data_IF_052362530638
#
_entry.id   IF_052362530638
#
_cell.length_a   1.000
_cell.length_b   1.000
_cell.length_c   1.000
_cell.angle_alpha   90.00
_cell.angle_beta   90.00
_cell.angle_gamma   90.00
#
_symmetry.space_group_name_H-M   'P 1'
#
loop_
_entity.id
_entity.type
_entity.pdbx_description
1 polymer ?
#
# COMPACT_ATOMS: atom_id res chain seq x y z
N UNK A 1 2.33 -14.22 -26.43
CA UNK A 1 1.33 -13.08 -25.60
C UNK A 1 1.37 -11.65 -26.28
N UNK A 2 0.47 -11.31 -26.81
CA UNK A 2 -0.15 -9.94 -27.56
C UNK A 2 -0.21 -8.95 -26.85
N UNK A 3 -0.40 -8.53 -26.06
CA UNK A 3 -0.59 -7.41 -24.84
C UNK A 3 -1.59 -7.03 -25.64
N UNK A 4 -1.90 -5.74 -24.45
CA UNK A 4 -3.01 -4.41 -25.36
C UNK A 4 -2.96 -4.53 -26.66
N UNK A 5 -4.66 -4.06 -27.25
CA UNK A 5 -4.68 -3.83 -28.87
C UNK A 5 -3.61 -2.89 -29.05
N UNK A 6 -3.51 -1.32 -28.37
CA UNK A 6 -2.76 -0.30 -27.89
C UNK A 6 -1.53 -0.46 -28.79
N UNK A 7 -1.18 -1.68 -28.42
CA UNK A 7 0.53 -1.72 -28.39
C UNK A 7 0.80 -2.08 -29.83
N UNK A 8 0.18 -2.25 -30.73
CA UNK A 8 0.20 -3.19 -31.86
C UNK A 8 0.62 -3.96 -32.12
N UNK A 9 1.05 -5.20 -31.22
CA UNK A 9 1.17 -6.36 -31.19
C UNK A 9 0.70 -7.47 -31.66
N UNK A 10 -0.28 -7.31 -32.32
CA UNK A 10 -1.49 -8.79 -32.49
C UNK A 10 -2.22 -8.85 -31.52
N UNK A 11 -2.42 -8.04 -30.49
CA UNK A 11 -3.51 -8.22 -29.44
C UNK A 11 -5.07 -7.69 -30.35
N UNK A 12 -6.15 -8.85 -29.82
CA UNK A 12 -7.39 -8.40 -30.35
C UNK A 12 -8.60 -8.55 -29.22
N UNK A 13 -8.48 -8.83 -28.13
CA UNK A 13 -9.35 -8.33 -27.19
C UNK A 13 -9.15 -6.98 -26.14
N UNK A 14 -9.80 -6.67 -25.98
CA UNK A 14 -9.60 -4.92 -24.82
C UNK A 14 -9.12 -5.47 -23.77
N UNK A 15 -8.07 -4.63 -23.45
CA UNK A 15 -7.80 -4.78 -21.73
C UNK A 15 -8.01 -3.38 -21.63
N UNK A 16 -7.35 -4.18 -19.68
CA UNK A 16 -7.42 -2.83 -18.84
C UNK A 16 -6.66 -1.46 -19.53
N UNK A 17 -5.39 -2.10 -20.45
CA UNK A 17 -4.37 -0.55 -20.47
C UNK A 17 -5.29 0.17 -21.57
N UNK A 18 -5.64 -0.35 -22.69
CA UNK A 18 -6.57 0.28 -24.08
C UNK A 18 -7.72 1.21 -23.46
N UNK A 19 -8.39 0.97 -21.98
CA UNK A 19 -9.63 1.44 -21.01
C UNK A 19 -9.01 2.78 -20.76
N UNK A 20 -7.71 2.71 -20.14
CA UNK A 20 -6.92 3.70 -19.58
C UNK A 20 -6.48 4.57 -20.57
N UNK A 21 -6.24 4.01 -21.72
CA UNK A 21 -5.64 4.92 -23.04
C UNK A 21 -6.64 5.89 -23.64
N UNK A 22 -8.06 5.32 -23.64
CA UNK A 22 -9.49 5.58 -24.44
C UNK A 22 -9.83 7.06 -23.13
N UNK A 23 -9.68 6.60 -22.11
CA UNK A 23 -10.02 7.66 -20.83
C UNK A 23 -8.92 8.54 -20.56
N UNK A 24 -8.00 9.15 -21.48
CA UNK A 24 -6.87 9.76 -21.26
C UNK A 24 -6.38 9.48 -20.15
N UNK A 25 -5.71 9.02 -19.40
CA UNK A 25 -5.14 8.14 -18.19
C UNK A 25 -3.66 8.47 -18.59
N UNK A 26 -3.23 7.74 -19.39
CA UNK A 26 -2.31 7.08 -20.50
C UNK A 26 -2.07 8.40 -21.74
N UNK A 27 -0.25 8.63 -21.83
CA UNK A 27 -0.48 9.43 -23.12
C UNK A 27 0.16 8.18 -24.46
N UNK A 28 -0.47 8.34 -25.31
CA UNK A 28 -0.09 7.79 -26.30
C UNK A 28 1.33 8.06 -27.52
N UNK A 29 1.88 9.01 -26.65
CA UNK A 29 3.26 9.33 -27.34
C UNK A 29 4.14 9.42 -26.45
N UNK A 30 4.13 9.07 -25.18
CA UNK A 30 4.72 9.00 -24.22
C UNK A 30 4.67 7.95 -23.16
N UNK A 31 3.94 7.05 -23.34
CA UNK A 31 4.51 5.46 -22.82
C UNK A 31 5.84 4.76 -23.01
N UNK A 32 6.53 4.44 -21.77
CA UNK A 32 7.86 3.86 -21.24
C UNK A 32 8.56 4.83 -21.77
N UNK A 33 8.40 6.46 -21.41
CA UNK A 33 9.23 7.36 -21.45
C UNK A 33 8.70 7.88 -23.21
N UNK A 34 8.20 8.12 -23.48
CA UNK A 34 8.02 7.76 -25.11
C UNK A 34 8.84 6.88 -26.17
N UNK A 35 9.21 5.82 -25.51
CA UNK A 35 10.02 4.37 -26.11
C UNK A 35 9.04 3.69 -27.45
N UNK A 36 7.90 3.84 -26.78
CA UNK A 36 6.79 3.07 -27.48
C UNK A 36 4.99 4.09 -27.48
N UNK A 37 5.18 3.92 -28.92
CA UNK A 37 4.00 4.57 -29.14
C UNK A 37 2.47 3.79 -29.17
N UNK A 38 1.34 4.06 -28.51
CA UNK A 38 0.03 3.45 -28.61
C UNK A 38 -0.90 3.82 -29.51
N UNK A 39 -1.52 2.94 -30.32
CA UNK A 39 -2.82 3.05 -30.77
C UNK A 39 -4.07 3.34 -30.32
N UNK A 40 -4.15 4.39 -29.99
CA UNK A 40 -5.83 5.01 -29.23
C UNK A 40 -6.36 4.91 -30.33
N UNK A 41 -6.67 5.00 -31.61
CA UNK A 41 -7.27 4.31 -32.75
C UNK A 41 -7.94 2.94 -33.24
N UNK A 42 -7.33 2.06 -32.93
CA UNK A 42 -7.07 0.65 -32.62
C UNK A 42 -7.55 0.52 -31.47
N UNK A 43 -7.20 0.99 -30.25
CA UNK A 43 -8.24 0.63 -29.25
C UNK A 43 -9.18 0.77 -29.10
N UNK A 44 -9.72 2.29 -29.30
CA UNK A 44 -10.90 2.64 -30.08
C UNK A 44 -12.05 1.70 -30.13
N UNK A 45 -11.14 1.16 -31.54
CA UNK A 45 -12.08 0.52 -32.81
C UNK A 45 -12.45 -0.90 -32.01
N UNK A 46 -11.58 -1.46 -31.38
CA UNK A 46 -12.00 -2.75 -30.67
C UNK A 46 -12.43 -2.68 -29.42
N UNK A 47 -12.28 -1.41 -28.94
CA UNK A 47 -13.50 -1.28 -27.20
C UNK A 47 -14.90 -1.47 -28.06
N UNK A 48 -15.38 -0.32 -29.06
CA UNK A 48 -16.02 -0.25 -29.52
C UNK A 48 -17.26 -1.31 -30.39
N UNK A 49 -16.56 -2.27 -31.26
CA UNK A 49 -16.83 -3.64 -31.90
C UNK A 49 -16.90 -4.83 -30.67
N UNK A 50 -16.26 -5.15 -29.94
CA UNK A 50 -16.20 -5.91 -28.91
C UNK A 50 -17.22 -6.07 -27.73
N UNK A 51 -17.67 -4.51 -27.13
CA UNK A 51 -18.15 -4.20 -26.11
C UNK A 51 -18.92 -3.34 -25.81
N UNK A 52 -18.80 -2.07 -26.83
CA UNK A 52 -19.93 -0.99 -26.65
C UNK A 52 -20.96 -1.15 -27.73
N UNK A 53 -20.98 -1.84 -28.96
CA UNK A 53 -22.08 -2.07 -29.72
C UNK A 53 -22.71 -3.13 -29.25
N UNK A 54 -22.19 -3.86 -28.68
CA UNK A 54 -22.86 -5.28 -28.02
C UNK A 54 -24.01 -4.68 -26.50
N UNK A 55 -23.54 -4.11 -26.00
CA UNK A 55 -23.87 -3.01 -24.55
C UNK A 55 -25.01 -2.07 -24.96
N UNK A 56 -25.10 -1.40 -26.50
CA UNK A 56 -25.69 -0.29 -26.63
C UNK A 56 -24.53 0.79 -25.72
N UNK A 57 -23.68 0.95 -25.67
CA UNK A 57 -23.20 2.08 -25.11
C UNK A 57 -22.19 2.70 -25.71
N UNK A 58 -22.10 3.75 -25.34
CA UNK A 58 -20.56 5.09 -25.68
C UNK A 58 -19.19 4.07 -25.71
N UNK A 59 -18.22 4.52 -27.07
CA UNK A 59 -16.66 3.73 -26.20
C UNK A 59 -16.30 4.38 -24.96
N UNK A 60 -16.52 5.58 -24.65
CA UNK A 60 -15.99 6.22 -23.35
C UNK A 60 -17.03 5.68 -22.45
N UNK A 61 -18.07 5.36 -22.24
CA UNK A 61 -18.84 4.40 -21.39
C UNK A 61 -18.40 2.96 -20.95
N UNK A 62 -17.59 2.66 -22.59
CA UNK A 62 -17.47 0.50 -22.58
C UNK A 62 -16.04 0.68 -21.93
N UNK A 63 -15.06 2.14 -22.06
CA UNK A 63 -13.81 1.59 -21.41
C UNK A 63 -14.17 2.60 -19.96
N UNK A 64 -14.67 3.57 -19.39
CA UNK A 64 -15.17 3.52 -18.20
C UNK A 64 -15.37 2.49 -17.18
N UNK A 65 -16.34 1.57 -18.05
CA UNK A 65 -17.04 0.05 -17.27
C UNK A 65 -15.78 -1.00 -17.05
N UNK A 66 -14.63 -1.09 -18.14
CA UNK A 66 -13.44 -1.65 -18.01
C UNK A 66 -12.67 -1.62 -16.93
N UNK A 67 -12.45 -0.12 -17.16
CA UNK A 67 -11.47 0.44 -15.91
C UNK A 67 -12.42 0.75 -14.41
N UNK A 68 -13.51 0.96 -14.07
CA UNK A 68 -14.19 0.71 -13.01
C UNK A 68 -14.26 -0.88 -12.45
N UNK A 69 -14.63 -1.62 -13.16
CA UNK A 69 -14.36 -3.44 -12.63
C UNK A 69 -13.13 -3.67 -12.59
N UNK A 70 -12.00 -3.41 -12.85
CA UNK A 70 -10.70 -3.58 -12.89
C UNK A 70 -10.41 -3.09 -11.36
N UNK A 71 -10.21 -1.45 -11.31
CA UNK A 71 -10.91 -0.94 -9.95
C UNK A 71 -11.27 -1.92 -8.58
N UNK A 72 -12.46 -1.86 -8.88
CA UNK A 72 -13.41 -2.64 -7.95
C UNK A 72 -13.11 -4.19 -7.29
N UNK A 73 -12.44 -4.75 -9.04
CA UNK A 73 -11.93 -6.05 -8.19
C UNK A 73 -10.34 -5.72 -7.60
N UNK A 74 -9.65 -4.67 -7.76
CA UNK A 74 -8.32 -4.49 -6.92
C UNK A 74 -8.59 -4.05 -5.50
N UNK A 75 -9.70 -3.29 -5.39
CA UNK A 75 -10.55 -2.53 -4.39
C UNK A 75 -10.78 -4.10 -3.27
N UNK A 76 -11.65 -4.67 -3.71
CA UNK A 76 -12.27 -5.53 -2.80
C UNK A 76 -10.37 -6.88 -2.78
N UNK A 77 -10.16 -7.15 -3.43
CA UNK A 77 -8.94 -7.92 -3.22
C UNK A 77 -8.25 -7.41 -1.83
N UNK A 78 -7.32 -5.86 -2.32
CA UNK A 78 -7.44 -5.08 -0.73
C UNK A 78 -8.26 -5.18 0.23
N UNK A 79 -8.82 -5.23 0.25
CA UNK A 79 -10.51 -5.11 1.18
C UNK A 79 -10.47 -6.56 2.35
N UNK A 80 -10.69 -7.70 1.54
CA UNK A 80 -10.51 -8.85 2.03
C UNK A 80 -8.99 -9.21 2.67
N UNK A 81 -8.04 -8.68 1.78
CA UNK A 81 -6.36 -8.89 2.76
C UNK A 81 -6.34 -8.22 4.02
N UNK A 82 -6.69 -6.70 4.19
CA UNK A 82 -6.97 -5.99 4.90
C UNK A 82 -7.50 -6.25 6.38
N UNK A 83 -9.20 -7.33 5.64
CA UNK A 83 -10.09 -8.15 7.03
C UNK A 83 -9.39 -9.40 7.42
N UNK A 84 -9.00 -10.06 6.88
CA UNK A 84 -7.93 -11.25 7.00
C UNK A 84 -6.83 -11.16 7.97
N UNK A 85 -6.35 -9.51 8.16
CA UNK A 85 -5.89 -8.78 8.96
C UNK A 85 -5.64 -8.11 10.16
N UNK A 86 -7.21 -8.34 10.48
CA UNK A 86 -8.39 -7.24 11.16
C UNK A 86 -7.95 -5.86 11.06
N UNK A 87 -7.62 -5.99 9.80
CA UNK A 87 -7.66 -3.94 9.45
C UNK A 87 -8.52 -3.38 8.85
N UNK A 88 -9.50 -2.16 9.31
CA UNK A 88 -10.45 -1.20 8.70
C UNK A 88 -8.92 -0.48 7.18
N UNK A 89 -9.54 -0.83 6.29
CA UNK A 89 -8.66 -0.09 5.50
C UNK A 89 -8.90 1.58 5.10
N UNK A 90 -10.31 1.79 5.65
CA UNK A 90 -10.57 3.63 6.17
C UNK A 90 -9.12 4.14 6.83
N UNK A 91 -8.31 3.33 8.01
CA UNK A 91 -7.51 3.80 8.70
C UNK A 91 -6.09 3.60 8.26
N UNK A 92 -5.96 3.98 6.87
CA UNK A 92 -4.63 3.52 6.49
C UNK A 92 -4.20 4.07 5.24
N UNK A 93 -3.13 4.42 4.66
CA UNK A 93 -2.78 5.44 3.60
C UNK A 93 -2.37 3.96 2.61
N UNK A 94 -3.14 4.41 1.38
CA UNK A 94 -3.07 3.32 0.23
C UNK A 94 -1.84 3.47 -0.85
N UNK A 95 -0.59 3.03 -0.71
CA UNK A 95 0.67 2.67 -1.19
C UNK A 95 0.54 1.89 -2.42
N UNK A 96 0.75 3.52 -3.54
CA UNK A 96 0.85 3.15 -4.92
C UNK A 96 2.15 3.14 -5.49
N UNK A 97 2.53 1.70 -6.47
CA UNK A 97 3.51 1.45 -6.82
C UNK A 97 3.33 0.16 -8.04
N UNK A 98 4.11 -0.23 -8.82
CA UNK A 98 4.27 -0.63 -9.81
C UNK A 98 3.40 0.12 -11.23
N UNK A 99 4.24 -0.74 -12.34
CA UNK A 99 4.15 0.60 -13.55
C UNK A 99 2.30 0.90 -13.56
N UNK A 100 1.47 -0.46 -13.19
CA UNK A 100 -0.33 0.24 -13.33
C UNK A 100 -0.73 0.74 -12.04
N UNK A 101 0.16 0.76 -11.07
CA UNK A 101 -0.44 0.44 -9.78
C UNK A 101 -1.03 2.39 -9.49
N UNK A 102 -0.43 3.13 -9.62
CA UNK A 102 -0.83 4.41 -9.49
C UNK A 102 -1.49 5.48 -10.68
N UNK A 103 -1.99 4.91 -11.91
CA UNK A 103 -3.03 4.91 -12.37
C UNK A 103 -4.15 4.70 -12.20
N UNK A 104 -4.14 3.64 -11.38
CA UNK A 104 -5.52 2.95 -10.61
C UNK A 104 -5.88 3.30 -9.17
N UNK A 105 -5.03 4.01 -8.72
CA UNK A 105 -4.62 4.30 -7.34
C UNK A 105 -5.84 5.52 -6.89
N UNK A 106 -5.87 6.46 -7.59
CA UNK A 106 -7.20 7.22 -6.93
C UNK A 106 -8.48 6.92 -7.08
N UNK A 107 -8.88 5.45 -7.72
CA UNK A 107 -10.16 4.83 -7.97
C UNK A 107 -10.37 4.04 -6.65
N UNK A 108 -8.86 3.41 -6.39
CA UNK A 108 -9.16 2.15 -5.45
C UNK A 108 -8.75 2.71 -4.22
N UNK A 109 -8.49 4.18 -3.92
CA UNK A 109 -8.61 4.46 -2.94
C UNK A 109 -9.80 5.50 -2.82
N UNK A 110 -10.53 5.67 -3.23
CA UNK A 110 -11.88 6.03 -3.29
C UNK A 110 -12.59 4.87 -2.78
N UNK A 111 -12.85 3.55 -3.62
CA UNK A 111 -13.46 2.51 -3.36
C UNK A 111 -13.40 1.91 -1.63
N UNK A 112 -11.82 1.78 -1.29
CA UNK A 112 -11.77 1.35 -0.15
C UNK A 112 -11.82 2.41 1.01
N UNK A 113 -12.63 3.63 0.90
CA UNK A 113 -12.29 5.12 1.80
C UNK A 113 -11.24 4.97 2.60
N UNK A 114 -10.21 5.15 2.23
CA UNK A 114 -8.76 5.55 2.43
C UNK A 114 -8.70 6.84 2.32
N UNK A 115 -7.99 7.78 3.14
CA UNK A 115 -7.95 8.80 3.63
C UNK A 115 -7.06 9.67 2.64
N UNK A 116 -5.77 8.87 2.20
CA UNK A 116 -4.60 9.43 1.59
C UNK A 116 -4.14 8.36 0.90
N UNK A 117 -3.69 8.73 -0.25
CA UNK A 117 -2.94 8.16 -1.46
C UNK A 117 -1.53 8.64 -1.23
N UNK A 118 -0.34 7.44 -1.27
CA UNK A 118 1.05 7.88 -1.35
C UNK A 118 1.47 7.60 -2.70
N UNK A 119 1.82 8.00 -3.63
CA UNK A 119 3.16 7.72 -4.80
C UNK A 119 4.23 7.92 -4.54
N UNK A 120 4.93 7.02 -4.56
CA UNK A 120 6.68 7.38 -4.53
C UNK A 120 7.33 7.90 -5.62
N UNK A 121 8.57 8.47 -5.31
CA UNK A 121 9.00 8.97 -6.87
C UNK A 121 9.29 7.16 -7.05
N UNK A 122 9.61 7.29 -8.60
CA UNK A 122 9.77 6.06 -8.81
C UNK A 122 8.65 4.96 -8.32
N UNK A 123 7.11 5.15 -8.83
CA UNK A 123 6.77 4.22 -8.38
C UNK A 123 6.43 3.17 -9.20
N UNK A 124 6.77 3.60 -10.78
CA UNK A 124 6.82 2.59 -11.31
C UNK A 124 7.73 0.84 -11.19
N UNK A 125 8.70 1.19 -10.42
CA UNK A 125 10.41 0.82 -10.08
C UNK A 125 10.14 0.55 -8.86
N UNK A 126 9.26 0.52 -7.88
CA UNK A 126 9.37 0.35 -6.25
C UNK A 126 9.68 -1.19 -6.44
N UNK A 127 9.50 -2.23 -6.34
CA UNK A 127 10.08 -3.64 -6.60
C UNK A 127 11.59 -3.17 -6.21
N UNK A 128 12.62 -2.64 -7.62
CA UNK A 128 13.24 -2.80 -7.66
C UNK A 128 14.59 -1.87 -6.53
N UNK A 129 13.75 -0.88 -6.10
CA UNK A 129 14.21 0.04 -5.33
C UNK A 129 13.83 -1.01 -3.84
N UNK A 130 12.93 -1.74 -3.73
CA UNK A 130 12.94 -2.27 -2.59
C UNK A 130 14.19 -3.56 -2.23
N UNK A 131 14.20 -3.80 -3.51
CA UNK A 131 15.03 -4.87 -3.56
C UNK A 131 16.97 -4.19 -3.01
N UNK A 132 16.81 -3.00 -3.68
CA UNK A 132 18.35 -2.50 -3.31
C UNK A 132 18.41 -2.10 -1.91
N UNK A 133 17.22 -1.74 -1.41
CA UNK A 133 16.87 -1.12 0.08
C UNK A 133 16.92 -2.39 0.67
N UNK A 134 17.12 -3.27 0.37
CA UNK A 134 16.88 -5.00 2.02
C UNK A 134 18.21 -5.10 1.90
N UNK A 135 18.61 -5.73 3.73
CA UNK A 135 19.65 -6.06 3.74
C UNK A 135 19.60 -7.81 3.18
N UNK A 136 21.03 -7.77 2.93
CA UNK A 136 21.80 -8.96 2.78
C UNK A 136 20.98 -9.93 3.91
N UNK A 137 20.02 -10.94 3.67
CA UNK A 137 19.72 -11.88 4.77
C UNK A 137 19.14 -13.13 4.55
N UNK A 138 19.39 -14.07 5.19
CA UNK A 138 19.18 -15.28 4.91
C UNK A 138 18.06 -15.87 5.78
N UNK A 139 16.61 -16.49 5.65
CA UNK A 139 15.96 -17.02 6.37
C UNK A 139 16.08 -18.33 6.70
N UNK A 140 15.71 -18.64 8.17
CA UNK A 140 16.30 -20.38 8.39
C UNK A 140 14.99 -20.77 9.33
N UNK A 141 14.11 -22.07 9.11
CA UNK A 141 13.39 -23.18 9.45
C UNK A 141 13.43 -24.27 9.92
N UNK A 142 13.31 -24.21 10.99
CA UNK A 142 13.39 -26.28 11.20
C UNK A 142 11.85 -26.57 12.02
N UNK A 143 11.29 -27.25 11.24
CA UNK A 143 9.77 -28.01 12.24
C UNK A 143 10.30 -28.90 13.44
N UNK A 144 9.95 -28.49 14.44
CA UNK A 144 10.08 -29.66 15.80
C UNK A 144 8.73 -28.97 16.55
N UNK A 145 7.90 -29.80 15.94
CA UNK A 145 6.58 -29.35 16.99
C UNK A 145 7.03 -29.88 18.33
N UNK A 146 6.41 -28.98 19.60
CA UNK A 146 6.60 -29.40 20.53
C UNK A 146 5.70 -28.41 21.52
N UNK A 147 5.09 -28.67 22.81
CA UNK A 147 4.12 -27.85 23.82
C UNK A 147 5.24 -26.91 24.31
N UNK A 148 4.74 -25.31 24.82
CA UNK A 148 5.80 -24.67 25.45
C UNK A 148 5.74 -24.56 26.70
N UNK A 149 5.18 -25.64 27.62
CA UNK A 149 5.49 -26.05 28.76
C UNK A 149 6.50 -27.69 28.67
N UNK A 150 7.04 -28.02 27.77
CA UNK A 150 7.49 -29.40 27.19
C UNK A 150 8.70 -29.39 26.88
N UNK A 151 8.99 -27.73 26.29
CA UNK A 151 9.97 -27.59 25.89
C UNK A 151 11.19 -28.04 26.23
N UNK A 152 12.11 -28.83 25.89
CA UNK A 152 13.72 -29.24 25.86
C UNK A 152 14.49 -27.64 25.69
N UNK A 153 15.12 -27.25 26.38
CA UNK A 153 15.59 -25.67 26.47
C UNK A 153 16.85 -26.08 25.59
N UNK A 154 17.65 -26.73 26.05
CA UNK A 154 18.85 -27.17 25.59
C UNK A 154 18.90 -27.06 23.98
N UNK A 155 17.81 -28.61 23.91
CA UNK A 155 17.73 -28.39 22.15
C UNK A 155 17.24 -27.53 21.66
N UNK A 156 16.31 -26.67 22.36
CA UNK A 156 15.72 -25.16 21.22
C UNK A 156 17.22 -24.09 21.61
N UNK A 157 18.10 -23.88 22.04
CA UNK A 157 19.21 -22.76 22.02
C UNK A 157 20.02 -24.25 21.52
N UNK A 158 20.67 -24.47 21.07
CA UNK A 158 21.26 -25.48 19.82
C UNK A 158 20.46 -25.30 18.73
N UNK A 159 19.50 -25.34 18.67
CA UNK A 159 18.79 -25.30 16.90
C UNK A 159 18.71 -24.00 16.76
N UNK A 160 18.59 -22.80 17.39
CA UNK A 160 18.91 -21.42 17.51
C UNK A 160 20.25 -21.38 16.79
N UNK A 161 20.86 -21.95 17.56
CA UNK A 161 22.63 -21.60 17.84
C UNK A 161 23.32 -21.97 16.50
N UNK A 162 22.62 -23.20 16.08
CA UNK A 162 22.84 -23.53 14.67
C UNK A 162 22.31 -22.88 13.45
N UNK A 163 21.18 -22.71 13.32
CA UNK A 163 20.48 -21.38 12.46
C UNK A 163 21.49 -20.26 12.47
N UNK A 164 21.57 -19.81 13.68
CA UNK A 164 22.67 -18.35 13.90
C UNK A 164 23.99 -18.50 12.88
N UNK A 165 24.60 -20.13 13.42
CA UNK A 165 25.83 -20.45 12.53
C UNK A 165 26.09 -20.04 11.20
N UNK A 166 24.89 -20.90 11.39
CA UNK A 166 24.23 -21.56 9.39
C UNK A 166 24.37 -20.18 8.75
N UNK A 167 23.63 -18.55 9.46
CA UNK A 167 23.49 -17.84 8.65
C UNK A 167 24.65 -16.77 9.13
N UNK A 168 25.42 -16.83 10.19
CA UNK A 168 27.00 -16.00 9.81
C UNK A 168 27.93 -16.48 8.90
N UNK A 169 27.95 -17.92 8.39
CA UNK A 169 28.89 -18.41 7.28
C UNK A 169 28.20 -18.02 6.04
N UNK A 170 27.18 -18.18 6.28
CA UNK A 170 26.56 -16.66 4.40
C UNK A 170 26.75 -16.11 4.18
N UNK A 171 26.41 -14.91 5.43
CA UNK A 171 27.22 -13.54 5.37
C UNK A 171 28.31 -13.18 5.30
N UNK A 172 29.39 -14.15 6.10
CA UNK A 172 30.52 -13.79 6.06
C UNK A 172 30.92 -13.74 4.47
N UNK A 173 30.80 -15.28 3.77
CA UNK A 173 31.04 -15.56 2.83
C UNK A 173 30.50 -14.21 1.67
N UNK A 174 29.77 -13.63 1.38
CA UNK A 174 29.45 -12.43 1.02
C UNK A 174 29.71 -11.41 0.94
N UNK A 175 30.57 -11.41 1.81
CA UNK A 175 31.58 -9.78 1.91
C UNK A 175 31.25 -9.20 3.47
N UNK A 176 29.86 -10.30 4.54
CA UNK A 176 29.45 -8.95 5.79
C UNK A 176 30.46 -9.22 6.39
N UNK A 177 30.36 -8.06 7.15
CA UNK A 177 31.94 -8.00 8.33
C UNK A 177 31.05 -8.93 9.48
N UNK A 178 31.53 -9.99 10.20
CA UNK A 178 31.18 -10.69 11.42
C UNK A 178 30.17 -9.58 12.52
N UNK A 179 30.95 -8.58 12.74
CA UNK A 179 30.02 -7.53 13.60
C UNK A 179 29.09 -6.28 13.34
N UNK A 180 29.08 -6.61 12.15
CA UNK A 180 27.67 -6.38 11.30
C UNK A 180 26.70 -6.83 11.25
N UNK A 181 26.45 -8.59 11.49
CA UNK A 181 25.35 -9.32 11.32
C UNK A 181 24.62 -9.40 12.26
N UNK A 182 23.20 -9.30 12.68
CA UNK A 182 22.31 -8.98 13.19
C UNK A 182 21.57 -10.49 13.46
N UNK A 183 20.68 -10.77 14.33
CA UNK A 183 19.62 -11.97 14.52
C UNK A 183 18.54 -11.62 14.86
N UNK A 184 17.25 -11.57 14.27
CA UNK A 184 16.01 -12.28 14.75
C UNK A 184 15.49 -13.48 14.78
N UNK A 185 15.16 -13.71 16.06
CA UNK A 185 14.53 -14.86 16.27
C UNK A 185 13.10 -15.35 16.09
N UNK A 186 12.21 -15.53 15.23
CA UNK A 186 11.05 -15.92 15.68
C UNK A 186 10.74 -17.71 15.88
N UNK A 187 9.35 -17.73 16.43
CA UNK A 187 8.47 -18.90 16.05
C UNK A 187 7.18 -18.75 15.92
N UNK A 188 6.79 -20.24 14.94
CA UNK A 188 4.90 -20.11 15.11
C UNK A 188 4.27 -20.92 15.38
N UNK A 189 3.98 -20.32 16.25
CA UNK A 189 2.74 -20.74 17.46
C UNK A 189 1.20 -21.00 17.25
N UNK A 190 0.56 -22.09 17.76
CA UNK A 190 -0.69 -22.16 17.95
C UNK A 190 -1.65 -22.63 18.92
N UNK A 191 -2.59 -22.58 19.26
CA UNK A 191 -3.15 -23.56 20.60
C UNK A 191 -3.57 -24.89 20.02
N UNK A 192 -3.17 -25.86 21.07
CA UNK A 192 -3.13 -26.99 20.64
C UNK A 192 -4.67 -27.59 20.06
N UNK A 193 -4.80 -28.09 18.70
CA UNK A 193 -5.96 -28.36 17.53
C UNK A 193 -6.29 -27.54 16.81
N UNK A 194 -5.64 -26.08 17.40
CA UNK A 194 -5.90 -25.26 16.15
C UNK A 194 -5.19 -25.60 14.87
N UNK A 195 -5.54 -25.16 13.43
CA UNK A 195 -5.58 -25.08 11.94
C UNK A 195 -4.61 -24.49 11.42
N UNK A 196 -3.95 -23.14 12.04
CA UNK A 196 -3.33 -22.16 11.71
C UNK A 196 -2.15 -21.69 12.70
N UNK A 197 -0.96 -21.46 12.52
CA UNK A 197 0.05 -20.27 13.39
C UNK A 197 -0.18 -19.72 13.01
N UNK A 198 0.50 -18.96 14.61
CA UNK A 198 0.62 -17.30 14.06
C UNK A 198 2.32 -17.26 14.49
N UNK A 199 3.03 -16.09 14.08
CA UNK A 199 4.43 -15.92 14.19
C UNK A 199 4.64 -14.86 15.36
N UNK A 200 5.12 -15.37 16.40
CA UNK A 200 6.00 -15.03 17.56
C UNK A 200 7.10 -14.44 17.78
N UNK A 201 7.71 -13.31 17.76
CA UNK A 201 9.19 -13.03 18.46
C UNK A 201 9.87 -13.91 19.54
N UNK A 202 10.49 -14.52 19.08
CA UNK A 202 11.76 -14.73 20.67
C UNK A 202 12.72 -13.88 20.97
N UNK A 203 13.36 -13.80 22.43
CA UNK A 203 14.05 -12.98 22.79
C UNK A 203 15.22 -13.54 22.10
N UNK A 204 16.22 -12.26 21.91
CA UNK A 204 18.06 -13.04 21.71
C UNK A 204 18.57 -13.44 23.00
N UNK A 205 19.32 -14.65 22.93
CA UNK A 205 19.90 -14.58 24.16
C UNK A 205 19.28 -16.41 24.87
N UNK A 206 19.77 -16.46 25.58
CA UNK A 206 19.48 -18.00 26.46
C UNK A 206 18.04 -18.36 26.71
N UNK A 207 17.26 -19.32 25.91
CA UNK A 207 16.11 -19.25 26.71
C UNK A 207 16.11 -20.36 27.61
N UNK A 208 15.25 -20.06 28.37
CA UNK A 208 15.05 -21.52 29.70
C UNK A 208 13.65 -21.35 29.77
N UNK A 209 13.31 -22.32 30.97
CA UNK A 209 11.94 -22.39 31.65
C UNK A 209 11.53 -21.43 32.17
N UNK A 210 11.94 -20.48 32.99
CA UNK A 210 11.91 -19.43 33.00
C UNK A 210 10.89 -18.29 32.19
N UNK A 211 11.21 -18.37 30.77
CA UNK A 211 11.01 -17.06 30.27
C UNK A 211 9.40 -17.78 29.25
N UNK A 212 8.76 -19.22 29.94
CA UNK A 212 7.83 -19.72 29.45
C UNK A 212 6.48 -18.59 29.66
N UNK A 213 6.01 -17.79 30.95
CA UNK A 213 5.06 -17.04 31.36
C UNK A 213 5.36 -15.64 30.44
N UNK A 214 6.64 -15.24 29.46
CA UNK A 214 6.70 -13.94 28.48
C UNK A 214 6.35 -14.95 27.22
N UNK A 215 6.97 -15.87 26.45
CA UNK A 215 6.62 -16.36 25.64
C UNK A 215 5.37 -16.91 25.30
N UNK A 216 4.62 -17.41 26.64
CA UNK A 216 2.99 -17.45 26.27
C UNK A 216 2.51 -15.85 26.07
N UNK A 217 3.10 -15.01 27.17
CA UNK A 217 2.12 -13.73 26.82
C UNK A 217 2.53 -12.57 25.53
N UNK A 218 3.63 -13.16 24.94
CA UNK A 218 4.04 -12.99 23.67
C UNK A 218 2.96 -13.55 22.26
N UNK A 219 3.06 -14.66 22.92
CA UNK A 219 2.16 -15.21 22.02
C UNK A 219 0.26 -14.52 21.81
N UNK A 220 -0.24 -14.87 22.86
CA UNK A 220 -1.27 -13.85 23.33
C UNK A 220 -1.49 -12.77 23.13
N UNK A 221 -0.44 -11.65 23.15
CA UNK A 221 -0.47 -10.43 22.60
C UNK A 221 -0.96 -10.36 21.12
N UNK A 222 0.39 -11.08 20.50
CA UNK A 222 -0.23 -11.33 19.04
C UNK A 222 -1.54 -12.08 18.08
N UNK A 223 -1.77 -13.07 19.38
CA UNK A 223 -3.21 -13.52 19.07
C UNK A 223 -4.06 -13.09 19.15
N UNK A 224 -3.86 -11.57 20.05
CA UNK A 224 -5.40 -10.53 20.43
C UNK A 224 -4.90 -9.41 19.51
N UNK A 225 -4.09 -8.92 18.95
CA UNK A 225 -3.87 -8.08 17.71
C UNK A 225 -3.96 -8.26 16.06
N UNK A 226 -4.08 -9.81 16.25
CA UNK A 226 -4.39 -10.57 14.88
C UNK A 226 -5.87 -11.04 14.87
N UNK A 227 -6.64 -11.27 16.16
CA UNK A 227 -8.34 -11.60 16.14
C UNK A 227 -9.08 -11.08 16.58
N UNK A 228 -8.61 -10.10 17.59
CA UNK A 228 -9.08 -8.90 18.59
C UNK A 228 -10.11 -10.02 19.78
N UNK A 229 -9.33 -11.15 20.14
CA UNK A 229 -9.79 -12.11 21.09
C UNK A 229 -8.86 -13.08 21.89
N UNK A 230 -9.36 -13.25 23.36
CA UNK A 230 -8.25 -14.09 23.89
C UNK A 230 -8.49 -15.41 22.93
N UNK A 231 -7.43 -16.44 23.01
CA UNK A 231 -7.75 -17.79 22.58
C UNK A 231 -7.81 -18.67 23.93
N UNK A 232 -8.46 -19.95 23.00
CA UNK A 232 -9.04 -20.94 24.50
C UNK A 232 -8.18 -21.49 25.16
N UNK A 233 -8.80 -21.89 26.65
CA UNK A 233 -7.86 -22.11 27.69
C UNK A 233 -7.67 -23.69 27.35
N UNK A 234 -6.80 -23.96 26.10
CA UNK A 234 -5.49 -25.10 26.16
C UNK A 234 -4.28 -24.77 26.04
N UNK A 235 -3.71 -25.78 25.90
CA UNK A 235 -1.69 -25.30 25.78
C UNK A 235 -1.85 -24.94 23.91
N UNK A 236 -0.07 -24.05 24.25
CA UNK A 236 0.12 -23.84 23.03
C UNK A 236 1.38 -24.68 22.85
N UNK A 237 1.30 -24.77 20.92
CA UNK A 237 2.50 -25.60 20.89
C UNK A 237 3.24 -24.90 19.90
N UNK A 238 4.66 -24.78 19.99
CA UNK A 238 5.70 -24.18 18.61
C UNK A 238 5.81 -25.22 17.98
N UNK A 239 5.65 -25.15 16.56
CA UNK A 239 5.73 -25.62 15.47
C UNK A 239 7.11 -25.77 14.54
N UNK A 240 7.61 -24.74 14.25
CA UNK A 240 8.91 -24.21 13.90
C UNK A 240 9.45 -23.14 14.35
N UNK A 241 10.90 -22.60 14.18
CA UNK A 241 11.86 -22.66 15.20
C UNK A 241 12.51 -21.39 13.95
N UNK A 242 13.05 -20.49 14.19
CA UNK A 242 13.44 -19.07 12.70
C UNK A 242 14.37 -18.32 13.22
N UNK A 243 15.44 -18.18 12.35
CA UNK A 243 16.29 -17.41 12.44
C UNK A 243 16.41 -16.44 11.34
N UNK A 244 16.51 -15.66 11.26
CA UNK A 244 16.82 -14.23 10.23
C UNK A 244 17.93 -13.77 10.41
N UNK A 245 18.78 -14.11 9.95
CA UNK A 245 20.63 -13.94 9.95
C UNK A 245 20.53 -12.40 8.77
N UNK A 246 21.15 -11.08 9.29
CA UNK A 246 21.11 -9.97 8.51
C UNK A 246 22.22 -9.43 8.12
N UNK A 247 22.58 -8.70 8.18
CA UNK A 247 23.49 -7.62 7.33
C UNK A 247 23.31 -6.48 7.66
N UNK A 248 23.81 -5.41 6.97
CA UNK A 248 23.80 -3.51 7.71
C UNK A 248 22.47 -3.28 6.50
N UNK A 249 21.28 -2.62 6.51
CA UNK A 249 20.69 -2.16 5.72
C UNK A 249 21.31 -1.44 4.58
N UNK A 250 21.43 -1.60 3.44
CA UNK A 250 22.14 -0.39 2.78
C UNK A 250 21.31 1.14 3.15
N UNK A 251 22.32 2.07 2.69
CA UNK A 251 21.62 3.03 2.94
C UNK A 251 21.47 3.70 1.34
N UNK A 252 20.26 3.38 0.90
CA UNK A 252 19.77 4.13 -0.27
C UNK A 252 19.43 5.38 -0.22
N UNK A 253 19.50 6.33 -0.75
CA UNK A 253 19.09 7.77 -1.16
C UNK A 253 18.32 7.56 -2.06
N UNK A 254 17.10 8.18 -2.71
CA UNK A 254 16.48 8.88 -4.06
C UNK A 254 16.68 9.92 -4.26
N UNK A 255 17.22 10.56 -5.02
CA UNK A 255 17.51 12.14 -5.29
C UNK A 255 17.14 12.33 -6.69
N UNK A 256 16.08 12.83 -6.72
CA UNK A 256 16.41 13.60 -8.47
C UNK A 256 17.49 14.37 -8.74
N UNK A 257 18.05 13.82 -9.45
CA UNK A 257 19.43 14.14 -10.38
C UNK A 257 18.39 15.10 -11.74
N UNK A 258 18.40 16.28 -11.91
CA UNK A 258 18.19 16.78 -13.02
C UNK A 258 19.29 16.76 -13.78
N UNK A 259 19.15 15.67 -14.78
CA UNK A 259 20.56 16.30 -15.70
C UNK A 259 20.24 17.41 -16.86
N UNK A 260 19.04 17.69 -16.77
CA UNK A 260 18.51 18.99 -17.66
C UNK A 260 17.68 19.85 -16.97
N UNK A 261 18.30 21.11 -16.92
CA UNK A 261 17.49 22.36 -15.85
C UNK A 261 17.33 22.06 -14.87
N UNK A 262 17.90 22.98 -14.01
CA UNK A 262 17.43 22.59 -12.43
C UNK A 262 15.96 22.65 -11.84
N UNK A 263 15.56 21.99 -10.74
CA UNK A 263 14.53 21.96 -10.11
C UNK A 263 13.53 22.90 -10.59
N UNK A 264 12.34 22.97 -10.81
CA UNK A 264 11.52 24.10 -11.22
C UNK A 264 11.14 24.76 -10.11
N UNK A 265 11.32 26.22 -10.26
CA UNK A 265 11.16 26.88 -8.83
C UNK A 265 9.09 26.75 -8.42
N UNK A 266 8.44 26.54 -9.63
CA UNK A 266 7.18 26.49 -9.57
C UNK A 266 6.63 25.26 -10.61
N UNK A 267 5.29 24.83 -9.69
CA UNK A 267 4.38 24.04 -10.23
C UNK A 267 4.45 24.30 -11.55
N UNK A 268 3.97 25.69 -12.17
CA UNK A 268 3.74 25.78 -13.50
C UNK A 268 4.77 25.36 -14.53
N UNK A 269 6.27 25.67 -14.00
CA UNK A 269 7.61 25.04 -14.59
C UNK A 269 7.13 23.63 -14.80
N UNK A 270 6.71 22.94 -14.08
CA UNK A 270 6.69 21.81 -14.57
C UNK A 270 5.36 21.05 -15.27
N UNK A 271 4.73 21.70 -15.78
CA UNK A 271 3.28 21.77 -16.44
C UNK A 271 4.15 21.32 -18.05
N UNK A 272 4.09 19.94 -18.71
CA UNK A 272 4.69 19.71 -19.79
C UNK A 272 3.06 19.72 -21.24
N UNK A 273 2.41 19.76 -20.47
CA UNK A 273 0.91 19.80 -21.16
C UNK A 273 -0.11 20.17 -20.65
N UNK A 274 -1.62 19.59 -21.34
CA UNK A 274 -2.67 19.23 -21.05
C UNK A 274 -3.45 18.05 -21.96
N UNK A 275 -4.22 17.33 -21.40
CA UNK A 275 -5.07 16.47 -22.35
C UNK A 275 -6.39 16.22 -21.46
N UNK A 276 -7.33 16.01 -22.52
CA UNK A 276 -8.70 15.33 -21.70
C UNK A 276 -8.33 14.47 -21.45
N UNK A 277 -9.16 14.38 -19.75
CA UNK A 277 -9.15 13.06 -19.09
C UNK A 277 -10.41 12.87 -18.45
N UNK A 278 -10.80 11.66 -18.57
CA UNK A 278 -12.81 11.20 -18.48
C UNK A 278 -12.32 11.33 -16.48
N UNK A 279 -13.41 12.05 -16.00
CA UNK A 279 -13.60 11.78 -14.56
C UNK A 279 -14.83 11.81 -13.93
N UNK A 280 -15.49 10.82 -13.56
CA UNK A 280 -17.32 11.16 -13.50
C UNK A 280 -17.51 12.10 -12.15
N UNK A 281 -16.72 12.32 -11.47
CA UNK A 281 -16.95 13.39 -11.23
C UNK A 281 -16.84 14.85 -11.57
N UNK A 282 -16.56 14.92 -12.68
CA UNK A 282 -17.17 16.08 -13.35
C UNK A 282 -17.66 16.08 -14.64
N UNK A 283 -19.09 14.98 -14.93
CA UNK A 283 -19.93 14.98 -15.52
C UNK A 283 -18.79 14.27 -17.41
N UNK A 284 -17.83 13.68 -17.41
CA UNK A 284 -17.10 13.31 -18.25
C UNK A 284 -15.69 13.78 -18.50
N UNK A 285 -15.25 14.40 -19.83
CA UNK A 285 -14.22 14.65 -20.06
C UNK A 285 -13.41 15.95 -19.67
N UNK A 286 -12.61 16.48 -18.79
CA UNK A 286 -12.24 17.74 -18.48
C UNK A 286 -10.38 17.81 -19.06
N UNK A 287 -10.21 18.71 -19.34
CA UNK A 287 -9.06 19.44 -19.95
C UNK A 287 -7.60 19.46 -18.57
N UNK A 288 -7.38 18.06 -18.15
CA UNK A 288 -6.29 18.02 -17.58
C UNK A 288 -4.48 18.35 -17.58
N UNK A 289 -4.11 18.87 -16.84
CA UNK A 289 -3.03 19.60 -16.71
C UNK A 289 -2.06 18.39 -16.60
N UNK A 290 -0.96 18.07 -17.65
CA UNK A 290 0.05 17.01 -17.20
C UNK A 290 1.74 17.71 -16.47
N UNK A 291 2.11 17.09 -15.35
CA UNK A 291 2.86 17.68 -14.94
C UNK A 291 4.05 16.57 -15.09
N UNK A 292 5.33 17.09 -15.42
CA UNK A 292 6.59 15.70 -15.51
C UNK A 292 7.24 15.79 -14.31
N UNK A 293 7.07 14.55 -13.71
CA UNK A 293 7.73 14.29 -12.35
C UNK A 293 9.05 14.56 -12.00
N UNK A 294 10.18 14.82 -12.67
CA UNK A 294 11.23 14.68 -12.42
C UNK A 294 11.25 16.27 -12.54
N UNK A 295 10.65 16.99 -12.49
CA UNK A 295 10.51 18.64 -12.22
C UNK A 295 9.90 18.76 -11.29
N UNK A 296 9.08 18.20 -10.30
CA UNK A 296 8.43 18.38 -9.45
C UNK A 296 9.26 18.49 -7.67
N UNK A 297 9.52 19.71 -7.02
CA UNK A 297 10.10 19.13 -5.38
C UNK A 297 9.45 19.59 -4.88
N UNK A 298 9.58 19.44 -3.22
CA UNK A 298 9.17 18.99 -2.03
C UNK A 298 8.67 20.63 -1.52
N UNK A 299 7.62 20.92 -1.33
CA UNK A 299 6.78 22.07 -0.95
C UNK A 299 5.92 22.46 -1.72
N UNK A 300 6.05 21.85 -3.29
CA UNK A 300 4.69 22.33 -3.80
C UNK A 300 3.84 21.92 -3.53
N UNK A 301 2.60 22.44 -4.17
CA UNK A 301 0.96 22.22 -3.66
C UNK A 301 0.23 22.45 -4.59
N UNK A 302 -1.02 21.64 -4.99
CA UNK A 302 -1.55 21.86 -6.25
C UNK A 302 -2.93 21.09 -5.48
N UNK A 303 -4.29 21.43 -6.42
CA UNK A 303 -5.44 20.61 -6.08
C UNK A 303 -6.15 20.44 -7.71
N UNK A 304 -6.18 18.34 -7.65
CA UNK A 304 -6.67 18.00 -8.76
C UNK A 304 -7.88 18.25 -9.39
N UNK A 305 -8.17 17.92 -10.93
CA UNK A 305 -7.35 17.03 -11.45
C UNK A 305 -6.25 17.06 -11.92
N UNK A 306 -5.03 16.25 -12.15
CA UNK A 306 -3.96 16.17 -12.73
C UNK A 306 -3.42 15.00 -12.80
N UNK A 307 -2.57 14.55 -13.80
CA UNK A 307 -1.95 13.66 -14.24
C UNK A 307 -0.16 14.25 -14.15
N UNK A 308 0.27 12.89 -13.67
CA UNK A 308 1.97 13.25 -12.94
C UNK A 308 2.51 11.86 -13.81
N UNK A 309 3.85 12.37 -14.52
CA UNK A 309 4.00 11.56 -15.33
C UNK A 309 5.89 10.93 -15.07
N UNK A 310 5.53 9.76 -15.06
CA UNK A 310 7.21 9.13 -14.79
C UNK A 310 7.15 8.60 -16.05
N UNK A 311 8.78 8.28 -16.15
CA UNK A 311 9.12 7.28 -17.80
C UNK A 311 8.11 6.04 -17.04
N UNK A 312 8.34 5.23 -16.02
CA UNK A 312 8.20 4.01 -15.40
C UNK A 312 5.87 4.08 -15.20
N UNK A 313 5.58 4.96 -14.93
CA UNK A 313 4.16 4.91 -13.95
C UNK A 313 3.57 6.46 -14.51
N UNK A 314 2.60 6.27 -14.27
CA UNK A 314 1.43 7.43 -14.58
C UNK A 314 0.75 7.70 -12.91
N UNK A 315 0.47 8.91 -12.28
CA UNK A 315 0.00 8.70 -11.20
C UNK A 315 -1.50 9.59 -11.52
N UNK A 316 -2.84 9.28 -11.43
CA UNK A 316 -3.95 10.41 -11.65
C UNK A 316 -4.40 10.71 -9.69
N UNK A 317 -4.10 11.85 -9.85
CA UNK A 317 -4.93 12.98 -9.10
C UNK A 317 -6.38 13.57 -9.40
N UNK A 318 -7.45 12.70 -8.95
CA UNK A 318 -8.62 13.20 -8.53
C UNK A 318 -9.06 14.39 -8.90
N UNK A 319 -9.99 14.72 -8.97
CA UNK A 319 -10.77 15.98 -8.70
C UNK A 319 -10.81 16.09 -7.45
N UNK A 320 -10.61 17.71 -6.89
CA UNK A 320 -11.02 18.32 -5.40
C UNK A 320 -9.91 17.13 -4.57
N UNK A 321 -8.69 16.75 -5.54
CA UNK A 321 -8.00 15.84 -4.24
C UNK A 321 -7.22 17.27 -4.35
N UNK A 322 -6.61 17.08 -2.68
CA UNK A 322 -5.19 18.33 -2.39
C UNK A 322 -4.13 17.38 -2.55
N UNK A 323 -3.13 17.63 -3.26
CA UNK A 323 -1.38 17.26 -3.78
C UNK A 323 -0.53 18.00 -3.08
N UNK A 324 0.44 17.30 -2.40
CA UNK A 324 1.86 18.30 -1.58
C UNK A 324 3.12 17.41 -2.03
N UNK A 325 4.26 17.72 -2.58
CA UNK A 325 5.07 17.00 -2.39
C UNK A 325 6.15 17.02 -1.32
N UNK A 326 6.26 15.81 -0.20
CA UNK A 326 6.86 15.88 1.17
C UNK A 326 8.52 15.99 0.87
N UNK A 327 9.19 15.97 2.12
CA UNK A 327 10.66 15.98 2.03
C UNK A 327 11.78 14.41 1.41
N UNK A 328 10.75 13.44 0.64
CA UNK A 328 11.33 12.47 0.30
C UNK A 328 10.64 12.31 -0.90
N UNK A 329 9.86 13.46 -1.62
CA UNK A 329 9.43 12.84 -3.52
C UNK A 329 8.48 12.24 -2.80
N UNK A 330 7.69 11.63 -2.24
CA UNK A 330 6.52 11.46 -2.31
C UNK A 330 5.40 12.21 -2.80
N UNK A 331 4.29 11.80 -3.62
CA UNK A 331 3.24 12.93 -4.35
C UNK A 331 2.38 12.05 -2.53
N UNK A 332 1.97 13.06 -1.75
CA UNK A 332 0.97 12.96 -0.79
C UNK A 332 -0.74 13.60 -1.25
N UNK A 333 -1.60 12.42 -1.40
CA UNK A 333 -2.57 12.75 -2.25
C UNK A 333 -3.78 12.83 -1.06
N UNK A 334 -4.49 13.60 -0.28
CA UNK A 334 -5.37 13.35 -0.11
C UNK A 334 -6.99 13.43 -0.76
N UNK A 335 -7.78 12.12 -0.10
CA UNK A 335 -9.03 12.80 -1.00
C UNK A 335 -10.14 13.40 -0.56
N UNK A 336 -11.14 13.64 -1.70
CA UNK A 336 -11.55 14.97 -1.28
C UNK A 336 -12.58 14.67 0.16
N UNK A 337 -12.27 15.16 0.75
CA UNK A 337 -13.60 14.82 1.77
C UNK A 337 -12.51 14.69 3.52
N UNK A 338 -11.85 14.24 3.03
CA UNK A 338 -10.50 13.57 4.26
C UNK A 338 -9.98 14.88 5.16
N UNK A 339 -9.91 15.37 5.87
CA UNK A 339 -9.45 16.60 6.96
C UNK A 339 -8.03 15.83 7.54
N UNK A 340 -6.59 16.19 6.57
CA UNK A 340 -5.41 15.54 6.64
C UNK A 340 -4.72 16.82 7.69
N UNK A 341 -4.93 16.78 8.67
CA UNK A 341 -3.59 17.28 9.63
C UNK A 341 -2.30 16.96 9.40
N UNK A 342 -1.88 17.67 8.88
CA UNK A 342 -0.17 17.61 8.66
C UNK A 342 0.07 17.46 10.17
N UNK A 343 0.78 17.00 11.00
CA UNK A 343 1.71 16.67 11.66
C UNK A 343 3.25 15.99 11.59
N UNK A 344 3.72 16.63 11.50
CA UNK A 344 5.56 16.91 11.50
C UNK A 344 5.61 15.70 12.21
N UNK A 345 6.22 14.40 11.92
CA UNK A 345 7.42 13.60 12.75
C UNK A 345 6.86 13.78 14.12
N UNK A 346 6.22 13.03 15.02
CA UNK A 346 6.48 11.62 16.01
C UNK A 346 4.61 12.06 16.24
N UNK A 347 4.47 10.23 16.35
CA UNK A 347 3.37 9.37 16.83
C UNK A 347 1.40 9.45 16.47
N UNK A 348 1.32 8.45 15.50
CA UNK A 348 0.47 8.50 15.48
C UNK A 348 -0.93 8.62 16.77
N UNK A 349 -1.41 9.10 17.18
CA UNK A 349 -2.57 9.39 18.18
C UNK A 349 -3.59 10.00 17.09
N UNK A 350 -4.62 9.12 17.05
CA UNK A 350 -5.89 9.47 16.34
C UNK A 350 -6.87 10.49 18.12
N UNK A 351 -6.98 11.43 17.49
CA UNK A 351 -7.92 12.26 18.23
C UNK A 351 -9.19 11.71 18.51
N UNK A 352 -9.83 11.20 19.01
CA UNK A 352 -11.24 10.91 19.59
C UNK A 352 -12.06 12.31 19.61
N UNK A 353 -13.05 13.23 18.52
CA UNK A 353 -13.49 14.05 18.74
C UNK A 353 -15.07 13.74 19.90
N UNK A 354 -15.02 14.18 20.96
CA UNK A 354 -15.97 13.95 21.53
C UNK A 354 -17.11 14.94 21.90
N UNK A 355 -18.23 14.51 20.82
CA UNK A 355 -19.52 15.65 21.02
C UNK A 355 -19.72 15.68 22.35
N UNK A 356 -19.74 16.84 23.14
CA UNK A 356 -20.36 17.68 24.20
C UNK A 356 -21.69 18.04 23.65
N UNK A 357 -22.94 18.25 24.03
CA UNK A 357 -24.04 18.39 24.20
C UNK A 357 -23.90 19.55 24.96
N UNK A 358 -23.81 20.67 24.75
CA UNK A 358 -24.62 22.12 25.78
C UNK A 358 -25.76 21.85 26.60
N UNK A 359 -25.74 21.82 27.50
CA UNK A 359 -27.02 22.23 27.89
C UNK A 359 -27.25 23.33 29.31
N UNK A 360 -27.32 24.79 28.92
CA UNK A 360 -27.78 25.74 29.30
C UNK A 360 -28.45 26.52 28.87
N UNK A 361 -29.91 27.62 28.55
CA UNK A 361 -30.44 27.73 29.93
C UNK A 361 -32.48 28.15 29.30
N UNK A 362 -32.85 27.82 30.60
CA UNK A 362 -34.14 28.76 31.10
C UNK A 362 -35.20 28.48 31.49
N UNK A 363 -35.18 28.49 32.87
CA UNK A 363 -36.60 28.69 33.87
C UNK A 363 -37.85 29.32 33.08
N UNK A 364 -39.12 28.88 33.59
CA UNK A 364 -39.76 29.30 34.34
C UNK A 364 -41.17 29.24 34.51
N UNK A 365 -41.81 28.89 35.07
CA UNK A 365 -43.36 29.02 35.87
C UNK A 365 -44.52 27.80 34.87
N UNK A 366 -44.77 27.70 36.37
CA UNK A 366 -46.45 27.51 36.79
C UNK A 366 -47.70 26.63 35.88
N UNK A 367 -48.31 25.74 36.86
CA UNK A 367 -49.72 25.50 37.27
C UNK A 367 -50.12 24.83 36.68
N UNK A 368 -50.48 23.92 37.32
CA UNK A 368 -52.28 23.19 37.06
C UNK A 368 -52.85 22.21 36.78
N UNK A 369 -53.29 21.67 37.67
CA UNK A 369 -54.13 20.68 37.51
C UNK A 369 -54.30 19.70 36.50
N UNK A 370 -55.30 18.39 36.45
CA UNK A 370 -55.81 17.15 37.37
C UNK A 370 -56.20 16.08 36.36
N UNK A 371 -56.23 14.71 37.38
CA UNK A 371 -56.81 13.80 36.85
C UNK A 371 -56.64 13.07 36.18
N UNK A 372 -56.49 11.75 36.31
CA UNK A 372 -57.41 10.65 36.24
C UNK A 372 -57.84 9.50 35.45
N UNK A 373 -57.40 8.41 34.58
CA UNK A 373 -57.21 7.35 35.87
C UNK A 373 -56.39 6.03 35.05
#
# INVERSE_FOLDING_TARGET
DPGPVCYGRGGEEPTVTDANLILGYLDPGYFLGGRMSLDLAKARQVVKAKIADKLGLSVEEAAWGIHQIANENMANAARVHALERGKDPRRFPLFAFGGAGPVHAYRIALSLGSPLLLAPLGAGVMSTVGFLSAPLAFDFVRSWAVELNSIDWAKANQLLAEMEAEGKALLINSGVAPDDITYRREVDMRYVGQGHEIRVPLANGELSAAGVPTHKADFQRVYQELYERLGPPVNIEVLNWRVIAAGPKPAVKLEITSENEGAATTLSATQKGTRPAYFPETDGFVDTPIYDRYLMTPGMQFTGPAIIEERESTVIVGPASACHIDEHYNLVIAMAGAEVTVTGHDDLETTETTMAGNSHLADAHTNGDTHGA
#
